data_IF_142134558811
#
_entry.id   IF_142134558811
#
_cell.length_a   1.000
_cell.length_b   1.000
_cell.length_c   1.000
_cell.angle_alpha   90.00
_cell.angle_beta   90.00
_cell.angle_gamma   90.00
#
_symmetry.space_group_name_H-M   'P 1'
#
loop_
_entity.id
_entity.type
_entity.pdbx_description
1 polymer ?
#
# COMPACT_ATOMS: atom_id res chain seq x y z
N UNK A 1 -0.63 -13.62 -0.87
CA UNK A 1 -1.27 -11.99 -1.54
C UNK A 1 -3.10 -12.03 -1.45
N UNK A 2 -3.50 -11.46 -0.73
CA UNK A 2 -5.04 -11.31 -0.85
C UNK A 2 -5.25 -10.17 -1.32
N UNK A 3 -5.32 -10.49 -2.94
CA UNK A 3 -5.64 -8.79 -3.86
C UNK A 3 -7.51 -8.56 -3.35
N UNK A 4 -7.99 -9.21 -2.98
CA UNK A 4 -9.38 -9.25 -2.94
C UNK A 4 -10.17 -7.62 -2.46
N UNK A 5 -8.94 -6.53 -2.22
CA UNK A 5 -9.15 -5.48 -1.22
C UNK A 5 -8.08 -4.72 -1.96
N UNK A 6 -7.40 -5.01 -3.07
CA UNK A 6 -6.52 -4.48 -3.41
C UNK A 6 -7.39 -2.70 -3.97
N UNK A 7 -8.49 -3.23 -4.44
CA UNK A 7 -9.36 -1.82 -4.88
C UNK A 7 -9.15 -0.69 -4.13
N UNK A 8 -10.05 -1.50 -2.24
CA UNK A 8 -10.59 -0.50 -1.75
C UNK A 8 -9.26 0.31 -0.94
N UNK A 9 -8.37 0.10 -0.93
CA UNK A 9 -6.86 0.33 -0.78
C UNK A 9 -6.30 0.85 -1.65
N UNK A 10 -6.54 0.98 -2.86
CA UNK A 10 -5.81 2.16 -3.82
C UNK A 10 -7.04 3.43 -4.04
N UNK A 11 -8.42 2.88 -3.50
CA UNK A 11 -9.35 4.56 -3.29
C UNK A 11 -9.15 5.18 -1.92
N UNK A 12 -9.00 4.69 -1.03
CA UNK A 12 -8.23 4.75 0.27
C UNK A 12 -7.23 5.36 0.51
N UNK A 13 -6.13 5.43 -0.38
CA UNK A 13 -4.77 6.28 -0.94
C UNK A 13 -5.26 7.59 -1.74
N UNK A 14 -5.98 7.55 -2.36
CA UNK A 14 -6.13 9.10 -3.10
C UNK A 14 -7.18 10.03 -2.11
N UNK A 15 -6.72 10.98 -2.93
CA UNK A 15 -7.43 12.45 -2.50
C UNK A 15 -8.65 12.66 -3.06
N UNK A 16 -9.81 13.53 -2.66
CA UNK A 16 -10.48 14.18 -3.51
C UNK A 16 -9.72 14.84 -5.01
N UNK A 17 -8.91 15.61 -4.68
CA UNK A 17 -8.32 15.83 -5.69
C UNK A 17 -7.30 14.97 -6.85
N UNK A 18 -6.99 13.88 -5.95
CA UNK A 18 -6.48 13.02 -7.06
C UNK A 18 -7.33 11.96 -8.08
N UNK A 19 -8.51 12.21 -7.53
CA UNK A 19 -9.99 11.73 -8.15
C UNK A 19 -10.25 12.72 -9.12
N UNK A 20 -10.07 14.18 -9.07
CA UNK A 20 -11.26 15.31 -9.60
C UNK A 20 -10.16 15.31 -10.80
N UNK A 21 -9.33 15.48 -10.98
CA UNK A 21 -7.74 16.32 -11.44
C UNK A 21 -7.30 15.54 -12.65
N UNK A 22 -7.05 13.79 -12.13
CA UNK A 22 -6.28 13.36 -13.22
C UNK A 22 -6.82 11.61 -13.00
N UNK A 23 -7.94 11.76 -13.09
CA UNK A 23 -8.85 10.66 -13.52
C UNK A 23 -8.33 9.03 -12.37
N UNK A 24 -8.25 9.49 -11.30
CA UNK A 24 -7.42 8.81 -10.78
C UNK A 24 -6.13 8.22 -10.33
N UNK A 25 -5.20 9.18 -11.05
CA UNK A 25 -3.90 9.33 -10.84
C UNK A 25 -3.32 9.99 -9.84
N UNK A 26 -2.19 9.96 -9.60
CA UNK A 26 -1.31 10.82 -8.63
C UNK A 26 -0.28 11.67 -9.77
N UNK A 27 0.02 12.75 -9.07
CA UNK A 27 0.56 13.57 -9.33
C UNK A 27 2.18 12.74 -9.36
N UNK A 28 3.30 13.50 -9.55
CA UNK A 28 4.43 12.61 -9.17
C UNK A 28 4.89 13.66 -7.67
N UNK A 29 4.84 14.81 -6.95
CA UNK A 29 4.51 15.20 -5.98
C UNK A 29 3.95 13.82 -5.07
N UNK A 30 2.65 14.06 -5.10
CA UNK A 30 1.62 12.69 -4.13
C UNK A 30 2.15 11.50 -4.03
N UNK A 31 3.04 11.21 -5.75
CA UNK A 31 3.67 9.78 -5.42
C UNK A 31 4.82 9.58 -4.57
N UNK A 32 5.82 10.61 -4.79
CA UNK A 32 6.83 10.56 -4.02
C UNK A 32 6.48 10.76 -2.30
N UNK A 33 5.55 11.68 -1.82
CA UNK A 33 4.76 11.74 -1.01
C UNK A 33 4.22 10.36 -0.12
N UNK A 34 3.69 9.60 -1.24
CA UNK A 34 3.20 8.34 -0.57
C UNK A 34 4.30 7.45 -0.25
N UNK A 35 5.39 7.35 -1.40
CA UNK A 35 6.57 6.39 -0.96
C UNK A 35 7.92 6.63 0.14
N UNK A 36 7.65 8.54 0.69
CA UNK A 36 8.14 8.39 1.54
C UNK A 36 7.35 7.83 2.70
N UNK A 37 6.20 8.37 3.11
CA UNK A 37 5.31 8.21 3.89
C UNK A 37 5.22 6.26 4.39
N UNK A 38 5.23 5.71 3.35
CA UNK A 38 5.42 4.45 3.48
C UNK A 38 6.66 3.97 3.91
N UNK A 39 7.56 4.56 3.93
CA UNK A 39 9.01 4.18 4.48
C UNK A 39 9.29 4.24 6.15
N UNK A 40 8.92 5.90 6.52
CA UNK A 40 9.11 6.37 7.79
C UNK A 40 7.90 6.56 8.49
N UNK A 41 6.45 6.43 8.05
CA UNK A 41 5.62 6.51 8.82
C UNK A 41 5.10 5.50 10.04
N UNK A 42 5.12 5.79 10.96
CA UNK A 42 4.66 5.12 12.26
C UNK A 42 3.34 5.41 12.63
N UNK A 43 2.55 5.92 11.78
CA UNK A 43 0.96 5.67 11.84
C UNK A 43 0.33 4.57 10.88
N UNK A 44 -0.26 3.72 11.48
CA UNK A 44 -1.43 2.62 11.66
C UNK A 44 -1.68 3.04 10.03
N UNK A 45 -2.56 3.99 10.05
CA UNK A 45 -3.47 4.68 9.58
C UNK A 45 -3.10 5.41 8.24
N UNK A 46 -2.08 5.78 8.48
CA UNK A 46 -1.26 6.55 6.91
C UNK A 46 -1.22 5.60 5.65
N UNK A 47 -1.54 6.64 4.60
CA UNK A 47 -2.27 6.13 2.99
C UNK A 47 -1.13 5.65 2.38
N UNK A 48 -0.13 6.72 2.71
CA UNK A 48 1.64 5.92 2.09
C UNK A 48 1.22 4.03 2.42
N UNK A 49 1.07 3.50 3.28
CA UNK A 49 1.36 2.40 3.69
C UNK A 49 0.84 1.06 2.25
N UNK A 50 -0.43 1.67 1.19
CA UNK A 50 -0.35 1.02 0.37
C UNK A 50 0.00 1.42 -1.34
N UNK A 51 1.07 2.28 -1.29
CA UNK A 51 1.69 2.49 -3.09
C UNK A 51 2.53 1.55 -3.22
N UNK A 52 2.96 0.39 -2.24
CA UNK A 52 3.40 -0.67 -3.25
C UNK A 52 2.43 -1.78 -3.10
N UNK A 53 1.14 -1.52 -2.87
CA UNK A 53 0.36 -2.78 -2.53
C UNK A 53 0.02 -2.94 -1.55
N UNK A 54 -0.84 -4.11 -1.50
CA UNK A 54 -1.03 -4.47 -0.05
C UNK A 54 -0.50 -5.47 0.53
N UNK A 55 0.69 -5.37 1.28
CA UNK A 55 1.51 -5.91 2.00
C UNK A 55 0.81 -6.14 3.05
N UNK A 56 -0.66 -6.93 2.89
CA UNK A 56 -0.42 -7.98 4.72
C UNK A 56 0.90 -7.64 4.91
N UNK A 57 1.00 -7.21 6.46
CA UNK A 57 2.06 -7.59 6.98
C UNK A 57 2.60 -8.84 7.31
N UNK A 58 2.87 -9.64 6.30
CA UNK A 58 2.72 -11.38 7.60
C UNK A 58 3.35 -11.24 8.28
N UNK A 59 3.35 -11.71 9.52
CA UNK A 59 4.46 -11.63 10.47
C UNK A 59 5.25 -12.86 10.07
N UNK A 60 6.73 -12.13 10.11
CA UNK A 60 7.98 -13.41 10.04
C UNK A 60 8.09 -14.14 10.46
N UNK A 61 7.02 -15.05 11.39
CA UNK A 61 6.74 -15.82 11.70
C UNK A 61 6.08 -16.97 10.57
N UNK A 62 5.08 -16.14 9.76
CA UNK A 62 4.33 -17.23 9.05
C UNK A 62 4.62 -17.30 7.61
N UNK A 63 5.83 -15.76 7.41
CA UNK A 63 6.69 -16.17 6.19
C UNK A 63 7.54 -17.19 6.44
N UNK A 64 8.37 -17.58 7.84
CA UNK A 64 9.29 -18.87 7.44
C UNK A 64 8.61 -20.44 7.65
N UNK A 65 6.96 -20.57 7.58
CA UNK A 65 6.38 -21.48 7.60
C UNK A 65 6.47 -22.01 6.02
N UNK A 66 5.86 -20.70 5.43
CA UNK A 66 6.20 -20.93 4.02
C UNK A 66 7.12 -21.34 3.32
N UNK A 67 8.37 -20.92 3.34
CA UNK A 67 9.51 -21.16 2.99
C UNK A 67 9.98 -22.56 3.32
N UNK A 68 9.35 -23.18 4.55
CA UNK A 68 9.95 -24.59 4.71
C UNK A 68 9.13 -25.77 3.89
N UNK A 69 8.28 -25.04 3.05
CA UNK A 69 7.69 -26.06 2.10
C UNK A 69 8.01 -26.05 0.98
N UNK A 70 9.51 -26.82 0.94
CA UNK A 70 9.63 -27.51 -0.63
C UNK A 70 10.34 -28.93 -0.29
N UNK A 71 10.35 -29.65 -1.03
CA UNK A 71 10.44 -30.76 -1.26
C UNK A 71 12.01 -30.82 -1.19
#
# INVERSE_FOLDING_TARGET
MDVSRAQQHFDYMLTDEDRANNENALTSDRFKANVYDFWVSMDPNSKGKYICGPFDSIPIEELEKRVKKKP
#
